data_IF_408825060997
#
_entry.id   IF_408825060997
#
_cell.length_a   1.000
_cell.length_b   1.000
_cell.length_c   1.000
_cell.angle_alpha   90.00
_cell.angle_beta   90.00
_cell.angle_gamma   90.00
#
_symmetry.space_group_name_H-M   'P 1'
#
loop_
_entity.id
_entity.type
_entity.pdbx_description
1 polymer ?
#
# COMPACT_ATOMS: atom_id res chain seq x y z
N UNK A 1 -5.11 -14.23 -9.60
CA UNK A 1 -5.98 -14.09 -8.97
C UNK A 1 -5.71 -13.99 -7.79
N UNK A 2 -5.95 -13.08 -7.00
CA UNK A 2 -5.00 -12.60 -5.89
C UNK A 2 -6.47 -12.94 -4.14
N UNK A 3 -6.49 -13.91 -3.68
CA UNK A 3 -7.30 -13.95 -2.39
C UNK A 3 -6.91 -13.50 -1.04
N UNK A 4 -7.63 -12.63 -0.37
CA UNK A 4 -7.21 -11.28 0.94
C UNK A 4 -8.07 -12.01 1.78
N UNK A 5 -8.01 -11.74 2.77
CA UNK A 5 -8.73 -12.45 3.91
C UNK A 5 -8.82 -11.47 5.03
N UNK A 6 -9.04 -9.87 4.25
CA UNK A 6 -9.22 -8.75 4.83
C UNK A 6 -10.43 -8.40 5.11
N UNK A 7 -11.12 -7.99 5.46
CA UNK A 7 -12.71 -7.19 5.25
C UNK A 7 -12.10 -5.71 4.85
N UNK A 8 -13.07 -5.87 3.31
CA UNK A 8 -13.35 -4.74 2.73
C UNK A 8 -11.61 -4.20 2.40
N UNK A 9 -11.15 -4.74 1.29
CA UNK A 9 -9.50 -4.15 0.51
C UNK A 9 -9.92 -3.10 -0.42
N UNK A 10 -9.90 -1.53 -0.30
CA UNK A 10 -9.31 -0.43 -1.47
C UNK A 10 -8.04 -0.75 -1.76
N UNK A 11 -8.43 -0.37 -3.33
CA UNK A 11 -6.68 -0.45 -3.61
C UNK A 11 -6.66 0.76 -4.39
N UNK A 12 -5.83 1.87 -3.69
CA UNK A 12 -5.88 3.05 -4.39
C UNK A 12 -5.13 3.40 -5.59
N UNK A 13 -5.79 4.02 -6.09
CA UNK A 13 -5.24 4.36 -8.06
C UNK A 13 -5.36 3.55 -9.15
N UNK A 14 -5.88 1.98 -8.39
CA UNK A 14 -6.57 1.01 -9.58
C UNK A 14 -7.78 1.20 -10.26
N UNK A 15 -7.98 1.57 -11.36
CA UNK A 15 -8.88 2.21 -12.19
C UNK A 15 -9.44 0.66 -12.52
N UNK A 16 -10.45 0.31 -11.48
CA UNK A 16 -11.89 -0.38 -11.69
C UNK A 16 -12.20 -0.69 -12.60
N UNK A 17 -12.44 -1.00 -14.50
CA UNK A 17 -13.28 0.01 -15.02
C UNK A 17 -14.75 -1.45 -15.21
N UNK A 18 -15.21 -1.45 -15.58
CA UNK A 18 -17.22 -2.33 -15.78
C UNK A 18 -16.92 -3.21 -14.11
N UNK A 19 -16.11 -2.88 -12.95
CA UNK A 19 -15.79 -3.77 -11.96
C UNK A 19 -15.84 -3.33 -10.67
N UNK A 20 -17.31 -2.36 -10.36
CA UNK A 20 -16.93 -0.90 -9.12
C UNK A 20 -17.38 -1.99 -7.94
N UNK A 21 -18.03 -2.98 -7.73
CA UNK A 21 -18.14 -3.78 -7.45
C UNK A 21 -16.81 -4.67 -6.54
N UNK A 22 -15.68 -5.14 -6.96
CA UNK A 22 -14.61 -5.05 -6.28
C UNK A 22 -13.27 -3.92 -6.24
N UNK A 23 -14.00 -2.58 -5.60
CA UNK A 23 -13.18 -1.52 -5.42
C UNK A 23 -13.03 -1.77 -3.90
N UNK A 24 -13.91 -2.60 -3.13
CA UNK A 24 -13.71 -2.64 -1.31
C UNK A 24 -13.94 -1.36 -0.93
N UNK A 25 -14.61 -0.36 -1.40
CA UNK A 25 -15.02 0.96 -0.45
C UNK A 25 -16.63 0.77 0.10
N UNK A 26 -16.94 1.50 1.04
CA UNK A 26 -17.90 0.95 2.15
C UNK A 26 -18.84 1.69 0.70
N UNK A 27 -19.88 0.79 0.72
CA UNK A 27 -21.04 0.98 -0.71
C UNK A 27 -21.10 0.74 -1.84
N UNK A 28 -19.51 -0.20 -2.21
CA UNK A 28 -20.19 -0.32 -3.37
C UNK A 28 -19.23 -1.89 -3.43
N UNK A 29 -19.04 -1.99 -2.00
CA UNK A 29 -18.93 -3.72 -1.51
C UNK A 29 -19.75 -3.46 0.06
N UNK A 30 -20.22 -4.66 0.66
CA UNK A 30 -20.94 -4.64 2.18
C UNK A 30 -19.53 -5.56 2.70
N UNK A 31 -19.52 -5.14 3.82
CA UNK A 31 -18.49 -6.02 4.61
C UNK A 31 -18.43 -6.93 4.84
N UNK A 32 -17.20 -7.89 4.68
CA UNK A 32 -16.98 -8.97 4.60
C UNK A 32 -17.04 -9.90 6.19
N UNK A 33 -17.80 -10.55 6.71
CA UNK A 33 -18.17 -11.19 7.76
C UNK A 33 -17.19 -11.85 8.65
N UNK A 34 -16.23 -12.35 9.94
CA UNK A 34 -15.97 -12.82 10.63
C UNK A 34 -15.72 -14.02 9.92
N UNK A 35 -14.85 -14.81 9.29
CA UNK A 35 -14.31 -16.06 8.90
C UNK A 35 -15.21 -16.75 8.01
N UNK A 36 -15.61 -15.46 6.85
CA UNK A 36 -16.02 -15.19 5.54
C UNK A 36 -14.54 -14.92 4.62
N UNK A 37 -14.31 -15.24 3.32
CA UNK A 37 -13.31 -15.26 2.56
C UNK A 37 -14.10 -14.72 1.28
N UNK A 38 -13.37 -13.60 0.89
CA UNK A 38 -13.72 -12.90 -0.83
C UNK A 38 -12.83 -13.05 -1.47
N UNK A 39 -12.60 -13.31 -2.87
CA UNK A 39 -11.94 -13.06 -3.48
C UNK A 39 -11.72 -11.97 -5.12
N UNK A 40 -11.28 -10.94 -4.94
CA UNK A 40 -11.11 -9.73 -5.46
C UNK A 40 -10.15 -10.25 -7.02
N UNK A 41 -11.32 -9.77 -8.07
CA UNK A 41 -10.72 -10.18 -9.57
C UNK A 41 -10.27 -8.89 -10.15
N UNK A 42 -8.71 -8.75 -9.58
CA UNK A 42 -8.28 -7.01 -10.31
C UNK A 42 -8.10 -7.59 -11.83
N UNK A 43 -8.68 -6.72 -12.44
CA UNK A 43 -8.32 -6.37 -14.16
C UNK A 43 -7.10 -4.85 -13.72
N UNK A 44 -5.79 -5.43 -13.94
CA UNK A 44 -5.04 -3.95 -14.70
C UNK A 44 -4.67 -4.33 -15.91
N UNK A 45 -5.28 -3.07 -16.90
CA UNK A 45 -5.01 -3.29 -18.04
C UNK A 45 -4.28 -1.95 -18.68
N UNK A 46 -4.04 -0.99 -18.27
CA UNK A 46 -3.78 0.33 -18.85
C UNK A 46 -2.87 0.96 -17.78
N UNK A 47 -2.58 0.40 -16.29
CA UNK A 47 -1.88 1.44 -15.49
C UNK A 47 -0.83 0.18 -14.99
N UNK A 48 0.18 0.82 -15.56
CA UNK A 48 1.65 0.50 -15.14
C UNK A 48 2.27 1.47 -13.95
N UNK A 49 2.93 0.83 -12.34
CA UNK A 49 3.16 1.41 -11.55
C UNK A 49 3.51 0.73 -10.37
N UNK A 50 3.58 1.99 -9.07
CA UNK A 50 3.20 1.54 -7.79
C UNK A 50 1.70 2.07 -7.33
N UNK A 51 0.97 1.31 -6.72
CA UNK A 51 -0.39 1.43 -6.56
C UNK A 51 0.05 0.65 -4.61
N UNK A 52 -1.18 1.13 -3.65
CA UNK A 52 -0.94 0.01 -2.82
C UNK A 52 -2.84 0.08 -2.23
N UNK A 53 -2.55 -0.97 -1.02
CA UNK A 53 -3.75 -1.32 -0.51
C UNK A 53 -4.70 -1.43 0.79
N UNK A 54 -5.35 -0.78 1.14
CA UNK A 54 -5.77 -1.14 2.44
C UNK A 54 -7.22 -1.16 2.64
N UNK A 55 -7.30 -2.06 4.19
CA UNK A 55 -8.83 -1.48 4.32
C UNK A 55 -9.66 -0.97 4.34
N UNK A 56 -10.95 0.10 4.07
CA UNK A 56 -11.65 1.15 3.75
C UNK A 56 -12.94 0.33 5.34
N UNK A 57 -12.11 -0.18 6.04
CA UNK A 57 -13.58 -0.65 6.71
C UNK A 57 -12.86 0.19 8.06
N UNK A 58 -13.34 1.68 8.53
CA UNK A 58 -12.89 1.89 9.92
C UNK A 58 -11.91 2.49 9.72
N UNK A 59 -11.18 2.10 11.12
CA UNK A 59 -9.74 2.35 11.24
C UNK A 59 -8.74 1.16 11.29
N UNK A 60 -8.91 0.43 10.64
CA UNK A 60 -8.35 -0.99 10.59
C UNK A 60 -6.98 -0.64 9.62
N UNK A 61 -6.66 0.63 8.64
CA UNK A 61 -6.09 1.23 8.18
C UNK A 61 -4.70 1.58 9.24
N UNK A 62 -5.00 2.08 10.29
CA UNK A 62 -4.53 2.66 11.50
C UNK A 62 -3.84 1.48 12.13
N UNK A 63 -4.67 0.43 12.12
CA UNK A 63 -3.94 -0.58 13.01
C UNK A 63 -2.77 -1.47 12.21
N UNK A 64 -1.85 -1.20 10.73
CA UNK A 64 -0.90 -1.59 10.32
C UNK A 64 -1.60 -2.08 8.94
N UNK A 65 -3.04 -2.35 8.81
CA UNK A 65 -3.51 -3.27 7.32
C UNK A 65 -3.20 -2.25 6.19
N UNK A 66 -2.22 -2.56 5.76
CA UNK A 66 -2.09 -1.38 4.18
C UNK A 66 -0.72 -2.59 3.67
N UNK A 67 -0.69 -2.43 2.35
CA UNK A 67 0.53 -2.96 1.60
C UNK A 67 0.80 -2.01 0.31
N UNK A 68 1.87 -2.45 -0.19
CA UNK A 68 2.41 -1.86 -1.51
C UNK A 68 1.43 -3.11 -2.58
N UNK A 69 1.18 -2.78 -4.21
CA UNK A 69 1.25 -3.70 -5.20
C UNK A 69 2.00 -2.93 -6.27
N UNK A 70 2.55 -3.60 -7.22
CA UNK A 70 3.61 -3.48 -8.30
C UNK A 70 3.00 -3.70 -9.32
N UNK A 71 2.95 -2.93 -10.04
CA UNK A 71 2.13 -3.79 -11.81
C UNK A 71 3.24 -3.39 -12.79
N UNK A 72 3.98 -4.44 -13.10
CA UNK A 72 4.74 -4.68 -13.60
C UNK A 72 4.72 -4.17 -15.39
N UNK A 73 5.40 -3.16 -15.91
CA UNK A 73 4.96 -3.37 -17.69
C UNK A 73 4.67 -4.74 -18.19
N UNK A 74 4.01 -4.62 -19.27
CA UNK A 74 3.69 -5.69 -20.14
C UNK A 74 5.19 -6.43 -21.17
N UNK A 75 5.57 -7.69 -21.12
CA UNK A 75 6.43 -8.06 -22.70
C UNK A 75 5.91 -7.39 -24.06
N UNK A 76 6.70 -6.66 -24.28
CA UNK A 76 6.76 -5.69 -25.52
C UNK A 76 6.30 -4.62 -25.35
N UNK A 77 5.68 -3.88 -24.36
CA UNK A 77 5.68 -2.41 -23.82
C UNK A 77 6.64 -1.62 -23.29
N UNK A 78 7.56 -1.28 -24.18
CA UNK A 78 9.13 -1.10 -23.38
C UNK A 78 9.05 0.61 -22.49
N UNK A 79 9.47 0.22 -21.58
CA UNK A 79 9.34 1.55 -20.77
C UNK A 79 10.47 2.98 -20.57
N UNK A 80 10.08 4.28 -20.45
CA UNK A 80 10.91 4.98 -21.33
C UNK A 80 12.22 5.00 -20.27
N UNK A 81 12.57 4.20 -20.04
CA UNK A 81 13.90 4.10 -19.09
C UNK A 81 14.45 2.60 -19.08
N UNK A 82 15.81 2.57 -19.06
CA UNK A 82 16.49 1.49 -19.14
C UNK A 82 16.12 0.59 -17.99
N UNK A 83 17.11 -0.62 -17.99
CA UNK A 83 16.39 -1.80 -16.67
C UNK A 83 17.20 -1.18 -15.92
N UNK A 84 16.29 -0.83 -14.46
CA UNK A 84 17.55 -0.69 -13.18
C UNK A 84 17.96 -1.77 -12.62
N UNK A 85 19.25 -1.68 -11.72
CA UNK A 85 19.90 -2.44 -11.14
C UNK A 85 19.15 -2.76 -9.53
N UNK A 86 18.34 -2.58 -9.81
CA UNK A 86 17.67 -2.84 -8.22
C UNK A 86 16.17 -2.25 -8.20
N UNK A 87 15.16 -2.44 -7.66
CA UNK A 87 13.70 -1.85 -7.39
C UNK A 87 13.41 -2.49 -6.13
N UNK A 88 13.61 -1.23 -5.34
CA UNK A 88 13.19 -1.41 -4.03
C UNK A 88 11.68 -0.72 -3.59
N UNK A 89 11.16 -0.99 -2.57
CA UNK A 89 9.79 -1.00 -2.24
C UNK A 89 10.16 -0.17 -0.93
N UNK A 90 9.67 1.24 -0.50
CA UNK A 90 10.00 1.99 0.77
C UNK A 90 7.81 2.00 0.70
N UNK A 91 7.68 0.97 1.76
CA UNK A 91 6.15 1.54 2.28
C UNK A 91 5.93 2.35 4.04
N UNK A 92 5.97 3.48 3.43
CA UNK A 92 6.09 4.28 4.45
C UNK A 92 4.24 4.36 5.06
N UNK A 93 4.27 4.37 6.54
CA UNK A 93 2.58 4.81 6.70
C UNK A 93 3.12 5.57 8.71
N UNK A 94 2.22 5.78 8.68
CA UNK A 94 1.74 6.46 10.55
C UNK A 94 1.70 5.55 11.57
N UNK A 95 2.32 5.57 12.79
CA UNK A 95 2.09 4.16 13.92
C UNK A 95 1.55 5.43 15.07
N UNK A 96 0.35 4.71 15.58
CA UNK A 96 -0.41 4.66 16.44
C UNK A 96 -0.03 3.82 17.82
N UNK A 97 0.36 3.99 19.17
CA UNK A 97 -0.12 3.35 19.86
C UNK A 97 -0.95 3.46 20.75
N UNK A 98 -1.85 3.74 20.27
CA UNK A 98 -3.42 4.15 21.12
C UNK A 98 -4.31 2.94 19.83
N UNK A 99 -5.26 2.32 20.33
CA UNK A 99 -5.60 1.14 19.83
C UNK A 99 -7.19 1.70 19.12
N UNK A 100 -6.97 1.38 17.51
CA UNK A 100 -7.10 1.88 16.43
C UNK A 100 -8.87 2.06 16.94
N UNK A 101 -9.82 1.41 17.77
CA UNK A 101 -10.69 1.81 18.17
C UNK A 101 -11.29 3.07 18.94
N UNK A 102 -10.01 3.66 19.79
CA UNK A 102 -10.19 4.85 20.58
C UNK A 102 -10.13 5.61 19.05
N UNK A 103 -8.99 5.67 18.49
CA UNK A 103 -8.96 6.79 17.55
C UNK A 103 -10.51 7.10 16.84
N UNK A 104 -11.25 5.66 16.56
CA UNK A 104 -12.14 5.74 15.53
C UNK A 104 -13.87 5.94 16.52
N UNK A 105 -13.48 6.13 17.81
CA UNK A 105 -14.48 6.97 18.60
C UNK A 105 -13.87 8.34 18.48
N UNK A 106 -12.75 8.77 18.66
CA UNK A 106 -12.19 10.25 18.76
C UNK A 106 -12.79 11.07 17.49
N UNK A 107 -12.57 10.52 16.52
CA UNK A 107 -13.40 10.73 15.16
C UNK A 107 -14.78 10.90 15.42
N UNK A 108 -15.70 10.16 15.86
CA UNK A 108 -17.08 9.97 15.80
C UNK A 108 -17.47 10.70 16.99
N UNK A 109 -16.79 11.14 17.87
CA UNK A 109 -17.04 12.16 18.97
C UNK A 109 -17.13 14.00 18.18
N UNK A 110 -16.42 14.06 16.64
CA UNK A 110 -16.21 14.97 16.15
C UNK A 110 -14.61 15.69 16.87
N UNK A 111 -13.79 15.02 17.12
CA UNK A 111 -12.40 15.50 17.61
C UNK A 111 -11.43 15.11 16.87
N UNK A 112 -10.34 15.85 16.41
CA UNK A 112 -9.27 15.83 16.07
C UNK A 112 -8.31 14.52 16.24
N UNK A 113 -8.03 13.62 15.19
CA UNK A 113 -7.16 12.45 15.84
C UNK A 113 -6.07 13.25 16.16
N UNK A 114 -5.06 12.82 17.29
CA UNK A 114 -3.88 13.11 17.50
C UNK A 114 -2.74 13.03 16.63
N UNK A 115 -1.12 13.59 16.86
CA UNK A 115 -0.52 13.68 15.82
C UNK A 115 -0.28 11.97 16.25
N UNK A 116 0.65 11.06 14.86
CA UNK A 116 1.02 10.04 15.31
C UNK A 116 2.16 9.71 15.88
N UNK A 117 2.50 8.88 16.76
CA UNK A 117 3.97 8.12 17.60
C UNK A 117 5.20 8.17 16.92
N UNK A 118 4.90 7.80 15.88
CA UNK A 118 5.91 7.70 14.78
C UNK A 118 5.39 7.54 13.29
N UNK A 119 6.82 6.94 12.80
CA UNK A 119 6.41 6.54 11.05
C UNK A 119 6.82 5.03 11.44
N UNK A 120 6.41 4.03 10.50
CA UNK A 120 6.69 2.97 9.89
C UNK A 120 7.69 3.19 8.94
N UNK A 121 8.23 2.66 8.61
CA UNK A 121 8.85 2.18 7.24
C UNK A 121 9.39 0.74 7.02
N UNK A 122 8.36 0.21 5.97
CA UNK A 122 8.17 -1.50 5.55
C UNK A 122 8.03 -2.17 7.21
N UNK A 123 6.89 -1.26 8.27
CA UNK A 123 7.03 -2.39 9.20
C UNK A 123 7.78 -1.93 10.35
N UNK A 124 8.60 -1.21 10.32
CA UNK A 124 9.61 -0.56 11.24
C UNK A 124 9.57 0.31 11.52
N UNK A 125 9.35 0.72 12.89
CA UNK A 125 9.75 2.13 13.87
C UNK A 125 11.22 2.21 14.08
N UNK A 126 10.93 3.95 14.47
CA UNK A 126 11.72 4.42 15.07
C UNK A 126 13.08 3.69 16.11
N UNK A 127 14.25 3.22 15.31
CA UNK A 127 15.63 2.12 16.06
C UNK A 127 15.65 1.28 15.13
N UNK A 128 14.76 0.72 14.65
CA UNK A 128 15.15 -0.67 13.79
C UNK A 128 14.86 -0.72 11.89
N UNK A 129 15.14 0.45 11.51
CA UNK A 129 15.50 0.80 9.87
C UNK A 129 16.56 0.95 9.62
N UNK A 130 17.39 -0.40 9.90
CA UNK A 130 18.13 -0.93 8.75
C UNK A 130 17.90 -1.40 7.26
N UNK A 131 18.27 0.09 6.54
CA UNK A 131 17.72 -0.27 5.04
C UNK A 131 19.39 -0.88 4.52
N UNK A 132 19.07 -1.92 4.98
CA UNK A 132 20.18 -3.43 3.89
C UNK A 132 20.26 -2.97 2.54
N UNK A 133 20.78 -1.79 1.91
CA UNK A 133 21.17 -0.66 0.89
C UNK A 133 21.69 -1.94 0.61
N UNK A 134 21.97 -2.99 0.06
CA UNK A 134 23.55 -3.63 -0.69
C UNK A 134 23.59 -2.91 -1.44
N UNK A 135 24.94 -1.78 -1.41
CA UNK A 135 26.08 -1.41 -2.02
C UNK A 135 25.63 -2.06 -3.73
N UNK A 136 24.94 -1.63 -4.69
CA UNK A 136 25.14 -2.81 -5.83
C UNK A 136 26.36 -1.83 -6.54
N UNK A 137 27.78 -2.69 -5.94
CA UNK A 137 28.52 -2.44 -6.51
C UNK A 137 28.62 -4.43 -7.00
N UNK A 138 27.78 -4.40 -7.77
CA UNK A 138 27.63 -6.02 -8.49
C UNK A 138 29.14 -5.41 -8.90
N UNK A 139 30.58 -6.80 -9.00
CA UNK A 139 31.53 -6.38 -9.68
C UNK A 139 31.69 -6.83 -11.26
N UNK A 140 30.56 -7.09 -11.65
CA UNK A 140 29.64 -7.28 -13.06
C UNK A 140 28.60 -5.44 -13.40
N UNK A 141 29.61 -4.35 -13.37
CA UNK A 141 28.67 -3.72 -14.05
C UNK A 141 27.87 -4.09 -15.29
N UNK A 142 26.49 -4.27 -15.11
CA UNK A 142 25.75 -4.88 -16.24
C UNK A 142 25.67 -3.58 -17.32
N UNK A 143 26.22 -4.02 -18.91
CA UNK A 143 26.16 -2.97 -19.41
C UNK A 143 25.17 -2.71 -19.57
N UNK A 144 24.38 -1.37 -19.66
CA UNK A 144 23.27 -0.54 -19.68
C UNK A 144 22.16 -0.51 -18.63
N UNK A 145 22.65 -0.52 -17.04
CA UNK A 145 21.46 -0.37 -16.04
C UNK A 145 22.55 0.85 -15.65
N UNK A 146 21.35 1.90 -15.33
CA UNK A 146 21.68 3.01 -15.33
C UNK A 146 21.29 3.42 -13.59
N UNK A 147 20.81 2.88 -13.19
CA UNK A 147 20.44 3.27 -11.32
C UNK A 147 19.66 2.00 -10.97
N UNK A 148 19.35 2.58 -9.24
CA UNK A 148 18.24 1.91 -8.69
C UNK A 148 16.69 2.59 -8.80
N UNK A 149 15.61 2.07 -8.61
CA UNK A 149 14.57 2.61 -8.31
C UNK A 149 13.82 2.09 -7.52
N UNK A 150 13.47 3.61 -6.86
CA UNK A 150 13.07 3.60 -5.43
C UNK A 150 11.85 3.82 -5.46
N UNK A 151 11.21 3.17 -5.01
CA UNK A 151 9.00 3.35 -5.10
C UNK A 151 8.91 3.55 -3.88
N UNK A 152 8.46 4.52 -3.61
CA UNK A 152 7.82 5.13 -2.01
C UNK A 152 6.30 4.95 -2.46
N UNK A 153 6.12 4.33 -0.93
CA UNK A 153 4.40 4.43 -1.07
C UNK A 153 3.85 4.61 0.01
N UNK A 154 3.46 6.04 1.06
CA UNK A 154 2.26 6.36 1.72
C UNK A 154 1.88 5.89 2.33
N UNK A 155 1.16 5.28 3.12
CA UNK A 155 -0.16 5.25 3.51
C UNK A 155 -0.18 6.14 5.05
N UNK A 156 -0.29 7.21 4.72
CA UNK A 156 -0.61 8.39 5.79
C UNK A 156 -2.10 8.38 6.13
N UNK A 157 -2.28 8.46 7.79
CA UNK A 157 -4.17 8.79 7.41
C UNK A 157 -4.69 10.15 7.29
N UNK A 158 -6.08 10.91 7.15
CA UNK A 158 -6.20 12.09 6.76
C UNK A 158 -6.56 12.24 8.07
N UNK A 159 -6.16 13.75 8.37
CA UNK A 159 -6.09 13.91 10.04
C UNK A 159 -7.52 14.76 10.03
N UNK A 160 -8.50 14.79 9.47
CA UNK A 160 -9.98 15.24 9.48
C UNK A 160 -10.40 15.73 8.17
N UNK A 161 -11.82 15.79 8.23
CA UNK A 161 -12.03 16.65 6.90
C UNK A 161 -12.54 17.74 7.98
#
# INVERSE_FOLDING_TARGET
MISFKLPDLLKNGVQQRKNSYQDGVIGTTCPIPPGKNFTYIIQVKDQIGSFYYFPSLAFHKAAGAFGAIRVWSRPRIPVPFPSPDGDFWLLAGDWYKTNHYVLRRLLEAGRNIPFPDGVLINGRGWGGNTFTVQPVFSPVRKRGCLGTVWRLTAAIMPKSV
#
